data_IF_401359991174
#
_entry.id   IF_401359991174
#
_cell.length_a   1.000
_cell.length_b   1.000
_cell.length_c   1.000
_cell.angle_alpha   90.00
_cell.angle_beta   90.00
_cell.angle_gamma   90.00
#
_symmetry.space_group_name_H-M   'P 1'
#
loop_
_entity.id
_entity.type
_entity.pdbx_description
1 polymer ?
#
# COMPACT_ATOMS: atom_id res chain seq x y z
N UNK A 1 8.30 -15.86 -3.31
CA UNK A 1 9.21 -15.69 -4.28
C UNK A 1 8.97 -15.47 -5.78
N UNK A 2 8.51 -15.85 -6.79
CA UNK A 2 6.83 -15.93 -7.81
C UNK A 2 6.92 -14.28 -7.95
N UNK A 3 6.03 -14.24 -6.92
CA UNK A 3 4.96 -12.40 -7.29
C UNK A 3 6.14 -11.61 -6.92
N UNK A 4 7.45 -11.19 -6.15
CA UNK A 4 8.57 -10.52 -5.53
C UNK A 4 9.09 -10.58 -7.32
N UNK A 5 9.29 -11.41 -8.13
CA UNK A 5 10.20 -12.22 -9.54
C UNK A 5 9.02 -11.10 -10.44
N UNK A 6 7.74 -11.11 -10.62
CA UNK A 6 6.87 -10.81 -11.80
C UNK A 6 6.92 -8.78 -11.38
N UNK A 7 6.97 -8.69 -10.05
CA UNK A 7 7.10 -7.01 -9.90
C UNK A 7 8.34 -6.49 -10.23
N UNK A 8 9.17 -7.44 -9.88
CA UNK A 8 10.87 -6.78 -10.43
C UNK A 8 11.11 -6.73 -11.57
N UNK A 9 10.18 -7.76 -12.65
CA UNK A 9 10.20 -7.70 -14.10
C UNK A 9 9.83 -6.19 -14.45
N UNK A 10 8.79 -5.70 -14.03
CA UNK A 10 8.57 -4.60 -14.42
C UNK A 10 9.29 -4.15 -14.88
N UNK A 11 10.25 -3.99 -14.31
CA UNK A 11 11.26 -2.57 -14.25
C UNK A 11 10.76 -1.24 -13.85
N UNK A 12 9.90 -1.12 -13.04
CA UNK A 12 8.91 0.41 -12.66
C UNK A 12 9.69 0.90 -12.32
N UNK A 13 10.19 1.94 -12.64
CA UNK A 13 10.48 3.49 -11.85
C UNK A 13 10.27 3.46 -10.33
N UNK A 14 8.87 3.34 -9.81
CA UNK A 14 8.41 3.16 -8.49
C UNK A 14 9.60 2.45 -7.63
N UNK A 15 9.87 1.32 -8.40
CA UNK A 15 11.02 0.58 -7.38
C UNK A 15 11.92 1.01 -7.02
N UNK A 16 12.83 1.84 -7.44
CA UNK A 16 14.01 2.63 -7.44
C UNK A 16 13.36 3.64 -6.04
N UNK A 17 12.22 3.35 -5.52
CA UNK A 17 12.33 3.94 -3.95
C UNK A 17 12.21 3.19 -2.79
N UNK A 18 12.44 1.66 -3.51
CA UNK A 18 12.40 0.42 -2.75
C UNK A 18 13.98 -0.21 -2.82
N UNK A 19 14.77 0.61 -3.03
CA UNK A 19 16.23 -0.17 -3.71
C UNK A 19 16.24 -0.54 -4.98
N UNK A 20 15.23 -0.70 -5.96
CA UNK A 20 15.73 -1.14 -6.89
C UNK A 20 14.90 -2.76 -7.38
N UNK A 21 14.08 -3.10 -6.39
CA UNK A 21 13.04 -4.01 -6.24
C UNK A 21 12.52 -4.05 -4.78
N UNK A 22 11.47 -4.95 -5.37
CA UNK A 22 10.62 -5.38 -4.13
C UNK A 22 10.97 -6.75 -3.10
N UNK A 23 10.90 -6.40 -2.12
CA UNK A 23 12.02 -8.11 -1.55
C UNK A 23 9.96 -8.52 -0.92
N UNK A 24 10.41 -10.15 -0.48
CA UNK A 24 9.37 -10.76 -0.41
C UNK A 24 8.93 -10.42 0.88
N UNK A 25 9.61 -9.48 1.74
CA UNK A 25 8.93 -8.94 3.01
C UNK A 25 8.19 -7.82 2.86
N UNK A 26 8.16 -6.98 2.25
CA UNK A 26 7.21 -6.27 1.46
C UNK A 26 5.69 -6.35 0.83
N UNK A 27 4.57 -5.43 1.37
CA UNK A 27 3.36 -5.88 1.04
C UNK A 27 2.83 -6.22 0.15
N UNK A 28 3.39 -5.20 -0.80
CA UNK A 28 2.84 -5.92 -2.14
C UNK A 28 2.94 -7.10 -2.72
N UNK A 29 4.06 -7.78 -2.92
CA UNK A 29 4.29 -9.18 -3.13
C UNK A 29 3.59 -9.84 -2.29
N UNK A 30 3.43 -9.75 -0.86
CA UNK A 30 2.41 -10.88 -0.30
C UNK A 30 0.82 -10.83 -0.61
N UNK A 31 0.43 -9.24 -0.69
CA UNK A 31 -0.87 -9.23 -1.39
C UNK A 31 -1.11 -9.88 -3.10
N UNK A 32 -0.08 -10.06 -3.97
CA UNK A 32 -0.06 -10.95 -5.18
C UNK A 32 -0.72 -12.22 -4.42
N UNK A 33 0.44 -12.70 -3.84
CA UNK A 33 0.52 -13.82 -3.47
C UNK A 33 -1.27 -14.50 -2.68
N UNK A 34 -1.87 -13.72 -1.96
CA UNK A 34 -3.19 -13.60 -1.39
C UNK A 34 -4.19 -13.70 -2.68
N UNK A 35 -3.89 -12.82 -3.60
CA UNK A 35 -4.84 -12.72 -4.83
C UNK A 35 -4.51 -14.46 -5.30
N UNK A 36 -3.53 -14.79 -5.80
CA UNK A 36 -3.38 -16.11 -6.52
C UNK A 36 -4.08 -17.63 -5.48
N UNK A 37 -3.96 -17.32 -4.51
CA UNK A 37 -4.32 -18.42 -3.31
C UNK A 37 -5.27 -18.39 -2.56
N UNK A 38 -5.86 -17.04 -2.19
CA UNK A 38 -7.16 -17.04 -1.44
C UNK A 38 -8.52 -17.15 -2.67
N UNK A 39 -9.59 -17.52 -1.60
CA UNK A 39 -11.10 -17.96 -2.97
C UNK A 39 -10.86 -16.21 -3.19
N UNK A 40 -11.54 -15.80 -4.17
CA UNK A 40 -11.87 -14.25 -4.94
C UNK A 40 -12.52 -13.55 -3.82
N UNK A 41 -13.91 -14.32 -3.69
CA UNK A 41 -15.25 -13.23 -2.75
C UNK A 41 -14.39 -13.01 -1.31
N UNK A 42 -13.49 -13.72 -0.97
CA UNK A 42 -12.60 -13.52 0.40
C UNK A 42 -11.75 -12.48 0.60
N UNK A 43 -10.96 -12.67 -0.80
CA UNK A 43 -9.90 -11.55 -1.26
C UNK A 43 -10.64 -10.27 -1.30
N UNK A 44 -12.03 -10.06 -2.30
CA UNK A 44 -12.51 -8.59 -2.59
C UNK A 44 -12.44 -8.22 -1.35
N UNK A 45 -12.72 -8.81 -0.49
CA UNK A 45 -13.54 -8.49 0.93
C UNK A 45 -12.08 -7.84 2.37
N UNK A 46 -10.80 -8.04 1.49
CA UNK A 46 -10.20 -7.77 2.51
C UNK A 46 -9.38 -6.54 2.76
N UNK A 47 -9.15 -5.50 3.30
CA UNK A 47 -8.19 -4.59 3.46
C UNK A 47 -6.75 -4.78 3.54
N UNK A 48 -6.30 -4.05 3.62
CA UNK A 48 -4.62 -4.46 3.88
C UNK A 48 -3.62 -3.63 4.75
N UNK A 49 -3.21 -3.93 6.03
CA UNK A 49 -2.62 -3.03 6.66
C UNK A 49 -1.47 -3.30 6.65
N UNK A 50 -0.16 -2.12 6.88
CA UNK A 50 1.32 -2.26 7.35
C UNK A 50 0.87 -2.98 8.72
N UNK A 51 1.69 -4.13 9.18
CA UNK A 51 1.72 -3.95 11.27
C UNK A 51 1.65 -2.71 12.39
N UNK A 52 2.07 -1.79 12.27
CA UNK A 52 1.79 -0.36 12.54
C UNK A 52 0.67 0.03 12.76
N UNK A 53 0.21 0.21 11.06
CA UNK A 53 -1.04 0.56 10.83
C UNK A 53 -2.53 -0.23 11.60
N UNK A 54 -2.14 -1.83 11.18
CA UNK A 54 -2.92 -2.44 11.80
C UNK A 54 -2.95 -2.11 13.73
N UNK A 55 -2.04 -2.07 14.18
CA UNK A 55 -2.09 -1.81 15.77
C UNK A 55 -2.63 -0.58 16.26
N UNK A 56 -2.20 0.49 15.13
CA UNK A 56 -3.19 1.52 15.42
C UNK A 56 -4.56 1.77 15.17
N UNK A 57 -5.08 1.07 14.20
CA UNK A 57 -6.36 0.88 13.76
C UNK A 57 -6.82 -0.12 14.94
N UNK A 58 -6.33 -0.81 15.27
CA UNK A 58 -6.99 -1.52 16.68
C UNK A 58 -7.14 -1.36 17.79
N UNK A 59 -6.38 -0.23 18.43
CA UNK A 59 -6.00 0.88 19.43
C UNK A 59 -7.04 2.02 18.94
N UNK A 60 -7.28 2.72 18.04
CA UNK A 60 -8.34 3.37 17.53
C UNK A 60 -9.14 3.51 16.70
N UNK A 61 -9.44 2.87 16.17
CA UNK A 61 -10.45 2.36 15.01
C UNK A 61 -10.33 3.87 13.75
N UNK A 62 -9.30 3.82 14.17
CA UNK A 62 -8.97 4.85 12.72
C UNK A 62 -7.98 3.86 11.51
N UNK A 63 -8.39 4.04 10.21
CA UNK A 63 -8.02 3.71 9.48
C UNK A 63 -7.12 4.20 8.64
N UNK A 64 -6.62 5.20 9.24
CA UNK A 64 -5.35 6.60 8.42
C UNK A 64 -3.77 5.03 8.71
N UNK A 65 -3.66 5.55 7.81
CA UNK A 65 -1.75 4.93 7.37
C UNK A 65 -0.78 5.74 7.42
N UNK A 66 0.10 5.25 7.94
CA UNK A 66 1.59 5.63 7.69
C UNK A 66 2.52 5.69 6.66
N UNK A 67 2.60 7.49 6.27
CA UNK A 67 2.96 8.10 5.21
C UNK A 67 4.15 6.39 5.26
N UNK A 68 5.13 6.22 5.77
CA UNK A 68 6.77 5.16 5.91
C UNK A 68 6.30 4.33 5.37
N UNK A 69 5.10 3.62 6.00
CA UNK A 69 4.70 2.42 6.13
C UNK A 69 4.62 1.99 4.34
N UNK A 70 3.50 2.87 3.84
CA UNK A 70 2.91 3.23 2.38
C UNK A 70 4.28 3.25 1.38
N UNK A 71 5.21 4.26 1.56
CA UNK A 71 5.99 4.09 0.81
C UNK A 71 6.90 3.10 0.69
N UNK A 72 7.37 2.72 1.91
CA UNK A 72 8.52 1.54 1.76
C UNK A 72 7.90 -0.12 1.20
N UNK A 73 6.56 0.11 1.73
CA UNK A 73 5.90 -1.61 1.64
C UNK A 73 4.65 -1.80 0.92
N UNK A 74 4.46 -1.04 0.07
CA UNK A 74 2.49 -0.70 -0.27
C UNK A 74 3.23 -0.12 -1.80
N UNK A 75 4.25 0.71 -2.49
CA UNK A 75 4.53 1.31 -3.65
C UNK A 75 3.24 2.25 -3.95
N UNK A 76 3.32 3.16 -2.54
CA UNK A 76 3.11 4.60 -2.55
C UNK A 76 4.01 5.28 -2.72
N UNK A 77 3.64 6.25 -3.47
CA UNK A 77 4.46 7.50 -4.29
C UNK A 77 3.93 9.02 -4.05
N UNK A 78 4.93 9.64 -2.94
CA UNK A 78 4.26 11.02 -2.23
C UNK A 78 4.04 11.60 -3.45
N UNK A 79 2.29 12.21 -3.09
CA UNK A 79 2.19 13.26 -4.09
C UNK A 79 2.89 14.32 -4.84
N UNK A 80 3.30 14.92 -5.46
CA UNK A 80 4.31 16.09 -6.15
C UNK A 80 5.31 14.66 -6.44
N UNK A 81 6.29 14.00 -6.38
CA UNK A 81 6.99 13.31 -6.53
C UNK A 81 6.75 12.56 -7.95
N UNK A 82 7.92 12.85 -8.88
CA UNK A 82 7.43 12.11 -10.12
C UNK A 82 6.55 11.99 -10.55
N UNK A 83 5.86 12.98 -10.96
CA UNK A 83 4.30 13.27 -11.45
C UNK A 83 3.07 12.52 -10.67
N UNK A 84 3.77 12.01 -9.39
CA UNK A 84 2.03 11.51 -8.72
C UNK A 84 1.29 12.79 -8.13
N UNK A 85 0.20 12.10 -8.53
CA UNK A 85 -1.27 13.10 -8.50
C UNK A 85 -2.33 12.24 -7.13
N UNK A 86 -1.97 11.08 -6.90
CA UNK A 86 -2.90 10.40 -5.87
C UNK A 86 -2.28 9.71 -4.74
N UNK A 87 -0.66 9.68 -5.24
CA UNK A 87 0.62 8.77 -5.06
C UNK A 87 0.10 7.27 -4.80
N UNK A 88 -0.94 7.05 -5.69
CA UNK A 88 -0.90 5.31 -6.58
C UNK A 88 -1.04 5.13 -7.78
N UNK A 89 -0.05 4.43 -8.17
CA UNK A 89 0.18 4.77 -9.77
C UNK A 89 -0.86 3.47 -10.24
N UNK A 90 -1.93 4.01 -10.84
CA UNK A 90 -2.70 2.44 -11.46
C UNK A 90 -1.99 1.60 -12.67
N UNK A 91 -1.21 2.42 -13.21
CA UNK A 91 -0.39 0.86 -14.46
C UNK A 91 0.43 0.51 -13.65
N UNK A 92 0.75 0.38 -12.35
CA UNK A 92 1.95 -0.49 -11.82
C UNK A 92 1.09 -1.67 -11.14
N UNK A 93 -0.02 -1.30 -10.58
CA UNK A 93 -1.04 -2.26 -9.92
C UNK A 93 -1.87 -2.91 -10.89
N UNK A 94 -2.25 -2.26 -12.27
CA UNK A 94 -2.67 -3.35 -13.52
C UNK A 94 -1.70 -4.31 -13.99
N UNK A 95 -0.26 -3.49 -14.06
CA UNK A 95 0.70 -4.40 -14.87
C UNK A 95 0.63 -6.03 -13.74
N UNK A 96 0.72 -5.53 -13.13
CA UNK A 96 1.64 -6.82 -11.80
C UNK A 96 -0.16 -7.86 -11.36
N UNK A 97 -1.03 -7.02 -11.48
CA UNK A 97 -2.51 -8.07 -11.69
C UNK A 97 -2.89 -7.38 -10.61
N UNK A 98 -3.06 -6.59 -9.97
CA UNK A 98 -3.66 -6.08 -8.83
C UNK A 98 -4.77 -4.80 -8.55
N UNK A 99 -5.17 -4.82 -10.39
CA UNK A 99 -5.99 -3.93 -10.45
C UNK A 99 -7.21 -3.84 -9.72
N UNK A 100 -7.94 -4.92 -8.99
CA UNK A 100 -8.80 -4.67 -8.18
C UNK A 100 -8.40 -3.89 -6.76
N UNK A 101 -7.20 -3.58 -6.56
CA UNK A 101 -6.98 -2.68 -5.60
C UNK A 101 -7.26 -1.17 -6.45
N UNK A 102 -7.17 -0.91 -7.21
CA UNK A 102 -7.41 0.31 -7.85
C UNK A 102 -8.61 1.10 -7.82
N UNK A 103 -9.84 0.14 -7.65
CA UNK A 103 -11.19 0.47 -7.29
C UNK A 103 -11.11 1.44 -6.05
N UNK A 104 -12.48 1.64 -6.08
CA UNK A 104 -12.74 2.68 -4.97
C UNK A 104 -11.99 3.12 -4.30
N UNK A 105 -10.62 4.43 -5.48
CA UNK A 105 -9.61 4.75 -5.04
C UNK A 105 -8.25 4.22 -3.95
N UNK A 106 -8.33 3.18 -3.98
CA UNK A 106 -7.11 2.26 -3.09
C UNK A 106 -7.96 2.51 -2.08
N UNK A 107 -9.01 2.38 -1.49
CA UNK A 107 -9.70 1.90 0.09
C UNK A 107 -9.25 1.13 0.66
N UNK A 108 -9.27 -0.02 -0.11
CA UNK A 108 -8.36 -1.39 0.18
C UNK A 108 -7.04 -1.30 1.28
N UNK A 109 -5.99 -0.06 0.79
CA UNK A 109 -4.74 0.33 0.71
C UNK A 109 -4.96 1.72 1.57
N UNK A 110 -5.82 2.33 2.08
CA UNK A 110 -5.69 3.27 2.88
C UNK A 110 -6.42 4.08 2.42
N UNK A 111 -6.91 4.34 0.57
CA UNK A 111 -7.52 5.55 -0.16
C UNK A 111 -6.41 6.50 -0.25
N UNK A 112 -6.62 7.90 -1.12
CA UNK A 112 -5.75 8.84 -1.49
C UNK A 112 -6.05 9.59 0.19
N UNK A 113 -6.77 10.22 0.72
CA UNK A 113 -6.78 10.69 2.17
C UNK A 113 -6.20 10.57 3.57
N UNK A 114 -6.24 8.73 2.88
CA UNK A 114 -5.80 8.50 4.57
C UNK A 114 -4.20 8.12 4.80
N UNK A 115 -3.70 8.76 4.13
CA UNK A 115 -2.08 8.67 4.33
C UNK A 115 -1.55 10.03 4.54
N UNK A 116 -0.82 9.55 5.90
CA UNK A 116 -0.34 10.72 6.90
C UNK A 116 1.11 10.55 7.34
N UNK A 117 1.90 11.43 7.48
CA UNK A 117 3.07 11.61 8.05
C UNK A 117 2.71 11.77 9.68
N UNK A 118 3.52 10.72 10.15
CA UNK A 118 3.03 11.09 11.63
C UNK A 118 4.26 11.82 12.15
N UNK A 119 4.87 11.99 11.72
CA UNK A 119 6.10 13.42 12.25
C UNK A 119 5.23 14.55 12.45
N UNK A 120 4.37 14.94 11.35
CA UNK A 120 3.78 16.04 11.91
C UNK A 120 2.14 15.82 12.73
N UNK A 121 2.07 15.29 13.24
CA UNK A 121 1.24 15.02 14.14
C UNK A 121 0.80 14.99 15.73
N UNK A 122 0.36 15.38 16.49
CA UNK A 122 0.60 15.55 17.62
C UNK A 122 0.21 13.88 17.94
N UNK A 123 0.19 13.46 19.11
CA UNK A 123 -0.20 12.22 20.13
C UNK A 123 -1.74 12.61 20.01
N UNK A 124 -2.38 13.42 20.35
CA UNK A 124 -3.47 13.67 20.86
C UNK A 124 -4.57 14.13 19.90
N UNK A 125 -3.91 14.32 18.39
CA UNK A 125 -4.80 14.04 17.33
C UNK A 125 -4.88 12.64 16.87
N UNK A 126 -4.35 11.80 17.26
CA UNK A 126 -4.37 10.64 16.41
C UNK A 126 -5.36 9.77 17.80
N UNK A 127 -5.46 10.11 19.01
CA UNK A 127 -6.60 10.03 19.47
C UNK A 127 -7.62 10.51 20.32
N UNK A 128 -7.81 11.88 19.97
CA UNK A 128 -9.07 12.39 20.11
C UNK A 128 -9.97 12.74 18.77
N UNK A 129 -10.00 11.63 18.33
CA UNK A 129 -11.37 11.42 16.97
C UNK A 129 -12.67 10.52 17.43
#
# INVERSE_FOLDING_TARGET
>A
MEEAQKINGTHDRLLSYVGGKMSVEMEIPKILWLKNNMPKETFNRCKFYDLTDALTYLATGSETRSFCSTVCKQGYVPVGVDGSTKGWKDEFFKEIGLQDLVKDDYIRLGGVNGIVSQMTRSPSRLFNN
#
